data_IF_173845312776
#
_entry.id   IF_173845312776
#
_cell.length_a   1.000
_cell.length_b   1.000
_cell.length_c   1.000
_cell.angle_alpha   90.00
_cell.angle_beta   90.00
_cell.angle_gamma   90.00
#
_symmetry.space_group_name_H-M   'P 1'
#
loop_
_entity.id
_entity.type
_entity.pdbx_description
1 polymer ?
#
# COMPACT_ATOMS: atom_id res chain seq x y z
N UNK A 1 -10.55 -15.34 -14.13
CA UNK A 1 -9.01 -15.97 -13.29
C UNK A 1 -9.69 -15.97 -12.23
N UNK A 2 -9.37 -17.48 -11.29
CA UNK A 2 -10.02 -18.09 -10.26
C UNK A 2 -8.98 -17.51 -8.96
N UNK A 3 -7.83 -17.18 -8.75
CA UNK A 3 -6.86 -16.66 -8.11
C UNK A 3 -6.00 -15.41 -8.38
N UNK A 4 -5.13 -14.37 -8.11
CA UNK A 4 -4.26 -13.98 -8.55
C UNK A 4 -3.06 -14.59 -8.76
N UNK A 5 -1.99 -14.27 -10.24
CA UNK A 5 -1.20 -14.42 -10.15
C UNK A 5 -0.01 -13.79 -8.90
N UNK A 6 1.22 -14.48 -9.08
CA UNK A 6 2.38 -14.01 -7.98
C UNK A 6 2.40 -12.88 -8.44
N UNK A 7 2.20 -11.94 -9.66
CA UNK A 7 2.47 -10.36 -10.36
C UNK A 7 1.31 -9.69 -10.16
N UNK A 8 0.07 -10.76 -9.88
CA UNK A 8 -1.51 -9.67 -9.41
C UNK A 8 -1.71 -9.46 -8.04
N UNK A 9 -0.98 -10.79 -7.33
CA UNK A 9 -0.79 -10.50 -5.31
C UNK A 9 0.25 -9.16 -5.33
N UNK A 10 1.31 -9.45 -6.18
CA UNK A 10 2.45 -8.24 -6.11
C UNK A 10 1.68 -6.58 -6.21
N UNK A 11 0.84 -6.87 -6.99
CA UNK A 11 0.64 -5.24 -7.40
C UNK A 11 -0.63 -5.01 -6.46
N UNK A 12 -1.49 -5.91 -5.89
CA UNK A 12 -2.34 -5.66 -5.02
C UNK A 12 -1.70 -4.96 -3.59
N UNK A 13 -0.85 -5.71 -3.33
CA UNK A 13 -0.09 -5.45 -1.75
C UNK A 13 1.10 -4.23 -2.22
N UNK A 14 1.11 -3.79 -3.39
CA UNK A 14 1.76 -2.35 -3.82
C UNK A 14 0.83 -1.38 -3.50
N UNK A 15 -0.56 -1.50 -3.84
CA UNK A 15 -1.76 -0.51 -4.04
C UNK A 15 -2.53 -0.85 -2.21
N UNK A 16 -2.14 -1.68 -1.55
CA UNK A 16 -2.64 -1.77 0.27
C UNK A 16 -1.69 -0.96 0.68
N UNK A 17 -0.13 -1.12 0.34
CA UNK A 17 1.03 -0.42 1.13
C UNK A 17 0.61 1.23 1.15
N UNK A 18 0.14 1.20 -0.10
CA UNK A 18 -0.11 3.24 -0.38
C UNK A 18 -1.37 3.14 0.03
N UNK A 19 -2.42 2.67 0.25
CA UNK A 19 -3.65 2.63 0.86
C UNK A 19 -3.44 2.73 2.67
N UNK A 20 -2.37 1.78 3.05
CA UNK A 20 -2.32 1.86 4.70
C UNK A 20 -1.70 2.44 5.37
N UNK A 21 -1.18 3.45 4.38
CA UNK A 21 0.10 4.70 5.05
C UNK A 21 0.33 5.42 3.59
N UNK A 22 -0.61 5.95 3.51
CA UNK A 22 -0.63 7.28 2.11
C UNK A 22 0.26 8.11 2.82
N UNK A 23 0.94 8.78 3.75
CA UNK A 23 1.46 9.60 3.74
C UNK A 23 3.06 9.15 3.86
N UNK A 24 3.49 7.59 4.20
CA UNK A 24 4.39 7.00 3.86
C UNK A 24 5.01 7.16 2.09
N UNK A 25 3.92 6.06 1.52
CA UNK A 25 3.95 6.25 0.35
C UNK A 25 4.37 7.38 -0.64
N UNK A 26 3.55 8.57 -0.51
CA UNK A 26 3.84 9.99 -1.02
C UNK A 26 5.38 10.33 -1.04
N UNK A 27 5.98 10.22 0.77
CA UNK A 27 7.34 10.65 0.90
C UNK A 27 7.83 9.88 0.38
N UNK A 28 7.85 8.34 -0.11
CA UNK A 28 8.93 6.99 -0.89
C UNK A 28 9.22 7.99 -2.25
N UNK A 29 8.08 8.23 -2.67
CA UNK A 29 8.37 9.25 -3.64
C UNK A 29 8.59 10.76 -4.19
N UNK A 30 8.81 11.25 -2.92
CA UNK A 30 9.09 12.49 -3.08
C UNK A 30 8.09 13.07 -3.27
N UNK A 31 6.89 13.07 -3.11
CA UNK A 31 5.51 14.34 -3.63
C UNK A 31 4.28 14.44 -2.44
N UNK A 32 3.84 15.89 -2.63
CA UNK A 32 2.93 15.68 -1.22
C UNK A 32 1.71 14.91 -2.19
N UNK A 33 0.73 14.54 -1.03
CA UNK A 33 -0.45 13.83 -1.62
C UNK A 33 -1.21 13.93 -2.38
N UNK A 34 -1.26 15.55 -2.13
CA UNK A 34 -2.68 16.33 -3.02
C UNK A 34 -1.50 16.72 -4.51
N UNK A 35 -0.47 16.44 -4.45
CA UNK A 35 0.50 17.43 -5.74
C UNK A 35 -0.61 16.91 -6.84
N UNK A 36 -1.36 18.24 -7.90
CA UNK A 36 -1.86 17.91 -8.36
C UNK A 36 -3.11 17.79 -8.51
N UNK A 37 -3.71 18.11 -7.56
CA UNK A 37 -5.16 17.91 -7.15
C UNK A 37 -5.43 19.17 -6.20
N UNK A 38 -7.25 19.65 -5.66
CA UNK A 38 -7.11 20.42 -5.09
C UNK A 38 -6.53 19.84 -3.52
N UNK A 39 -5.80 20.96 -2.61
CA UNK A 39 -6.13 20.87 -1.20
C UNK A 39 -6.82 20.10 -0.41
N UNK A 40 -6.60 19.05 0.16
CA UNK A 40 -7.40 18.37 0.71
C UNK A 40 -8.25 17.41 0.24
N UNK A 41 -7.94 16.86 -1.23
CA UNK A 41 -8.87 16.29 -2.23
C UNK A 41 -8.69 14.91 -1.43
N UNK A 42 -7.25 14.55 -1.31
CA UNK A 42 -6.84 13.38 -0.90
C UNK A 42 -6.55 13.33 0.85
N UNK A 43 -7.38 13.00 1.96
CA UNK A 43 -6.93 12.73 3.15
C UNK A 43 -5.79 12.02 3.23
N UNK A 44 -4.61 12.16 4.50
CA UNK A 44 -3.42 11.44 4.74
C UNK A 44 -4.21 10.27 5.86
N UNK A 45 -5.37 10.21 6.23
CA UNK A 45 -5.76 8.68 6.76
C UNK A 45 -5.50 7.90 6.02
N UNK A 46 -5.07 6.66 7.14
CA UNK A 46 -4.99 5.30 6.37
C UNK A 46 -6.31 4.90 5.44
N UNK A 47 -6.14 4.33 4.67
CA UNK A 47 -7.68 4.00 3.96
C UNK A 47 -7.36 2.23 4.38
N UNK A 48 -8.88 1.48 4.01
CA UNK A 48 -8.91 0.03 4.25
C UNK A 48 -8.36 -0.91 3.07
N UNK A 49 -7.69 -1.64 3.37
CA UNK A 49 -6.69 -2.66 2.55
C UNK A 49 -7.84 -3.50 1.51
N UNK A 50 -7.66 -3.18 0.32
CA UNK A 50 -8.71 -3.98 -0.69
C UNK A 50 -8.88 -5.53 -0.89
N UNK A 51 -9.60 -6.39 -0.52
CA UNK A 51 -9.40 -7.72 -0.77
C UNK A 51 -9.68 -8.10 -2.78
N UNK A 52 -8.59 -9.19 -2.83
CA UNK A 52 -9.06 -9.22 -4.17
C UNK A 52 -10.42 -9.86 -4.55
N UNK A 53 -11.13 -9.40 -5.55
CA UNK A 53 -12.40 -9.91 -6.06
C UNK A 53 -12.38 -10.40 -7.83
N UNK A 54 -12.18 -12.23 -7.41
CA UNK A 54 -11.81 -12.73 -9.33
C UNK A 54 -12.41 -12.59 -10.37
N UNK A 55 -14.28 -11.96 -9.77
CA UNK A 55 -14.98 -11.15 -11.26
C UNK A 55 -14.10 -9.90 -11.64
N UNK A 56 -13.50 -9.03 -10.96
CA UNK A 56 -13.06 -7.68 -10.95
C UNK A 56 -11.82 -7.95 -11.87
N UNK A 57 -10.93 -9.09 -11.22
CA UNK A 57 -9.68 -10.10 -11.28
C UNK A 57 -10.21 -10.13 -13.18
N UNK A 58 -11.22 -11.01 -13.64
CA UNK A 58 -11.47 -11.68 -14.63
C UNK A 58 -11.96 -9.94 -15.87
N UNK A 59 -12.63 -9.14 -15.25
CA UNK A 59 -12.65 -8.24 -15.94
C UNK A 59 -11.17 -7.37 -16.38
N UNK A 60 -10.51 -7.13 -15.57
CA UNK A 60 -8.82 -6.40 -15.26
C UNK A 60 -8.10 -7.26 -16.60
N UNK A 61 -8.03 -8.79 -16.59
CA UNK A 61 -7.64 -9.97 -17.39
C UNK A 61 -8.18 -9.59 -18.69
N UNK A 62 -9.35 -9.70 -18.91
CA UNK A 62 -10.13 -8.87 -20.23
C UNK A 62 -10.05 -8.27 -21.10
N UNK A 63 -9.74 -6.93 -20.29
CA UNK A 63 -9.34 -5.30 -20.85
C UNK A 63 -8.00 -5.33 -21.31
N UNK A 64 -7.06 -6.15 -20.49
CA UNK A 64 -5.83 -5.68 -20.12
C UNK A 64 -5.06 -6.56 -21.34
N UNK A 65 -5.87 -8.10 -22.09
CA UNK A 65 -5.39 -8.66 -23.23
C UNK A 65 -6.26 -7.67 -24.08
N UNK A 66 -7.28 -7.43 -24.68
CA UNK A 66 -7.93 -6.79 -25.52
C UNK A 66 -7.08 -5.66 -25.83
N UNK A 67 -6.66 -4.45 -24.90
CA UNK A 67 -5.45 -3.75 -24.96
C UNK A 67 -4.20 -4.08 -25.84
N UNK A 68 -3.64 -5.01 -25.31
CA UNK A 68 -2.21 -6.45 -25.79
C UNK A 68 -2.59 -6.71 -27.48
N UNK A 69 -3.81 -7.14 -27.65
CA UNK A 69 -4.61 -7.71 -28.93
C UNK A 69 -4.61 -7.01 -30.02
N UNK A 70 -5.16 -5.78 -29.60
CA UNK A 70 -5.59 -4.23 -30.66
C UNK A 70 -4.73 -3.40 -30.69
N UNK A 71 -3.35 -3.60 -29.75
CA UNK A 71 -2.55 -2.28 -30.25
C UNK A 71 -3.57 -0.96 -29.52
N UNK A 72 -4.31 -1.15 -29.04
CA UNK A 72 -4.74 0.14 -28.17
C UNK A 72 -4.65 0.53 -26.33
N UNK A 73 -4.68 1.81 -26.23
CA UNK A 73 -4.33 1.84 -24.83
C UNK A 73 -5.50 2.92 -24.28
N UNK A 74 -6.62 2.20 -23.56
CA UNK A 74 -7.72 3.33 -23.73
C UNK A 74 -8.52 2.36 -22.57
N UNK A 75 -9.39 3.43 -21.49
CA UNK A 75 -10.22 2.88 -20.72
C UNK A 75 -11.39 2.61 -21.48
N UNK A 76 -11.81 2.61 -22.72
CA UNK A 76 -12.78 2.60 -23.30
C UNK A 76 -12.26 1.00 -23.91
N UNK A 77 -13.08 0.10 -23.79
CA UNK A 77 -12.42 -1.25 -24.08
C UNK A 77 -13.90 -1.45 -25.47
N UNK A 78 -13.78 -3.06 -25.86
CA UNK A 78 -14.84 -3.31 -26.84
C UNK A 78 -15.89 -2.40 -27.12
N UNK A 79 -16.14 -2.17 -28.78
CA UNK A 79 -17.14 -1.71 -28.91
C UNK A 79 -18.05 -0.46 -27.78
N UNK A 80 -16.85 0.51 -27.42
CA UNK A 80 -16.99 1.35 -26.56
C UNK A 80 -17.08 1.15 -25.03
N UNK A 81 -17.02 0.19 -24.36
CA UNK A 81 -17.65 -0.24 -23.26
C UNK A 81 -16.44 0.97 -22.29
N UNK A 82 -17.13 1.11 -21.24
CA UNK A 82 -16.79 1.97 -20.04
C UNK A 82 -16.09 0.56 -18.99
N UNK A 83 -15.41 0.88 -18.03
CA UNK A 83 -14.67 -0.09 -16.99
C UNK A 83 -16.01 -0.93 -16.58
N UNK A 84 -17.20 0.29 -16.05
CA UNK A 84 -18.17 -0.51 -15.26
C UNK A 84 -19.02 -1.53 -15.87
N UNK A 85 -19.38 -0.82 -17.33
CA UNK A 85 -20.11 -1.93 -17.98
C UNK A 85 -19.34 -3.65 -18.24
N UNK A 86 -17.88 -3.39 -18.38
CA UNK A 86 -16.83 -4.90 -18.69
C UNK A 86 -17.02 -5.17 -16.97
N UNK A 87 -16.42 -4.83 -15.96
CA UNK A 87 -16.93 -5.44 -14.60
C UNK A 87 -18.11 -6.04 -14.47
N UNK A 88 -19.10 -5.41 -14.81
CA UNK A 88 -20.72 -6.06 -15.20
C UNK A 88 -20.96 -7.13 -15.49
N UNK A 89 -20.28 -7.62 -16.76
CA UNK A 89 -20.25 -7.98 -17.93
C UNK A 89 -19.51 -9.49 -17.64
N UNK A 90 -18.16 -9.16 -16.52
CA UNK A 90 -17.58 -10.59 -15.68
C UNK A 90 -18.47 -11.03 -14.62
N UNK A 91 -19.72 -10.56 -14.34
CA UNK A 91 -20.38 -10.71 -13.21
C UNK A 91 -20.53 -9.91 -11.53
N UNK A 92 -19.89 -8.80 -12.14
CA UNK A 92 -19.47 -8.18 -10.63
C UNK A 92 -20.96 -7.30 -10.25
N UNK A 93 -21.68 -7.38 -9.13
CA UNK A 93 -23.03 -6.61 -8.91
C UNK A 93 -22.78 -5.62 -8.52
N UNK A 94 -23.28 -4.55 -9.33
CA UNK A 94 -23.42 -3.50 -8.67
C UNK A 94 -25.02 -3.61 -8.01
N UNK A 95 -24.58 -3.44 -6.26
CA UNK A 95 -26.18 -3.33 -5.42
C UNK A 95 -25.66 -2.59 -4.70
N UNK A 96 -26.82 -2.11 -3.71
CA UNK A 96 -27.22 -1.04 -2.93
C UNK A 96 -26.19 0.12 -2.44
N UNK A 97 -24.99 0.39 -2.17
CA UNK A 97 -24.11 1.33 -2.17
C UNK A 97 -22.99 0.58 -3.02
N UNK A 98 -22.40 1.43 -4.09
CA UNK A 98 -21.50 0.99 -4.69
C UNK A 98 -20.61 1.69 -5.48
N UNK A 99 -19.01 1.44 -5.95
CA UNK A 99 -18.69 2.50 -6.41
C UNK A 99 -17.88 1.44 -7.38
N UNK A 100 -16.86 2.20 -8.77
CA UNK A 100 -15.69 1.28 -9.38
C UNK A 100 -15.11 2.47 -9.74
N UNK A 101 -14.00 1.88 -9.44
CA UNK A 101 -12.55 2.76 -10.92
C UNK A 101 -11.69 2.01 -11.35
N UNK A 102 -11.20 2.26 -12.14
CA UNK A 102 -10.04 1.81 -13.06
C UNK A 102 -8.82 2.36 -13.42
N UNK A 103 -7.30 1.41 -13.29
CA UNK A 103 -6.34 2.37 -13.38
C UNK A 103 -5.61 1.42 -14.62
N UNK A 104 -5.49 1.88 -15.14
CA UNK A 104 -4.30 1.37 -16.46
C UNK A 104 -2.84 1.87 -16.66
N UNK A 105 -1.90 1.47 -16.64
CA UNK A 105 -0.45 1.32 -17.04
C UNK A 105 0.56 -0.09 -18.55
N UNK A 106 1.30 0.36 -19.04
CA UNK A 106 2.11 -0.56 -19.39
C UNK A 106 3.75 0.13 -19.48
N UNK A 107 4.29 -0.62 -19.31
CA UNK A 107 5.79 -0.84 -19.63
C UNK A 107 6.44 -1.50 -20.56
N UNK A 108 7.48 -1.37 -21.42
CA UNK A 108 8.03 -2.42 -22.71
C UNK A 108 9.16 -1.59 -23.19
N UNK A 109 10.29 -2.57 -24.05
CA UNK A 109 11.24 -2.62 -24.31
C UNK A 109 11.29 -3.09 -25.86
N UNK A 110 12.12 -2.38 -26.71
CA UNK A 110 12.47 -2.69 -28.19
C UNK A 110 14.08 -3.79 -27.68
N UNK A 111 13.37 -4.97 -27.78
CA UNK A 111 14.75 -5.51 -26.93
C UNK A 111 14.00 -6.92 -25.80
N UNK A 112 15.03 -7.31 -24.93
CA UNK A 112 14.60 -7.92 -24.24
C UNK A 112 13.59 -7.79 -23.13
N UNK A 113 12.55 -8.83 -22.78
CA UNK A 113 11.44 -8.41 -22.02
C UNK A 113 12.16 -7.43 -20.65
N UNK A 114 11.72 -6.92 -19.79
CA UNK A 114 11.83 -6.55 -18.72
C UNK A 114 11.33 -7.68 -17.55
N UNK A 115 12.44 -7.11 -16.60
CA UNK A 115 12.33 -7.66 -15.27
C UNK A 115 10.52 -7.56 -15.07
N UNK A 116 9.37 -8.97 -14.85
CA UNK A 116 7.74 -7.90 -14.57
C UNK A 116 7.95 -7.59 -13.82
N UNK A 117 8.38 -7.94 -12.18
CA UNK A 117 8.64 -7.60 -11.02
C UNK A 117 8.93 -6.28 -10.80
N UNK A 118 10.26 -5.80 -11.20
CA UNK A 118 10.49 -4.11 -11.37
C UNK A 118 9.59 -3.55 -12.30
N UNK A 119 8.96 -3.94 -13.51
CA UNK A 119 8.49 -3.76 -14.41
C UNK A 119 6.66 -3.25 -13.63
N UNK A 120 6.41 -3.87 -13.02
CA UNK A 120 5.19 -3.87 -11.94
C UNK A 120 5.24 -2.83 -10.87
N UNK A 121 6.64 -3.03 -9.98
CA UNK A 121 6.51 -2.02 -9.14
C UNK A 121 6.81 -0.28 -9.89
N UNK A 122 7.27 -0.48 -10.83
CA UNK A 122 7.82 0.98 -11.79
C UNK A 122 6.57 1.25 -12.03
N UNK A 123 5.34 0.77 -12.48
CA UNK A 123 4.54 1.20 -13.20
C UNK A 123 3.15 1.45 -11.67
N UNK A 124 3.36 0.64 -11.13
CA UNK A 124 2.83 1.42 -9.41
C UNK A 124 2.87 2.50 -8.97
N UNK A 125 4.26 3.23 -8.91
CA UNK A 125 5.37 3.98 -9.05
C UNK A 125 4.39 5.63 -9.94
N UNK A 126 4.42 4.95 -10.92
CA UNK A 126 4.15 5.80 -11.82
C UNK A 126 2.65 6.18 -12.37
N UNK A 127 1.59 5.32 -12.20
CA UNK A 127 -0.13 5.55 -11.26
C UNK A 127 0.15 6.09 -9.60
N UNK A 128 1.18 5.78 -9.03
CA UNK A 128 0.73 6.85 -7.63
C UNK A 128 1.22 8.37 -7.98
N UNK A 129 2.01 8.51 -8.37
CA UNK A 129 2.40 10.06 -9.45
C UNK A 129 1.57 10.50 -10.06
N UNK A 130 1.04 9.90 -10.60
CA UNK A 130 -0.11 10.41 -11.73
C UNK A 130 -1.20 10.89 -11.14
N UNK A 131 -1.89 12.56 -10.52
CA UNK A 131 -2.75 12.60 -9.77
C UNK A 131 -4.55 12.13 -9.72
N UNK A 132 -4.57 11.42 -11.29
CA UNK A 132 -5.97 10.89 -11.34
C UNK A 132 -5.86 9.74 -11.01
N UNK A 133 -5.06 9.09 -11.02
CA UNK A 133 -4.78 7.38 -10.74
C UNK A 133 -4.99 7.59 -9.31
N UNK A 134 -3.82 8.01 -8.94
CA UNK A 134 -3.47 8.25 -6.94
C UNK A 134 -4.83 8.28 -6.40
N UNK A 135 -5.56 9.03 -6.91
CA UNK A 135 -7.45 9.47 -6.39
C UNK A 135 -8.10 8.18 -6.48
N UNK A 136 -7.98 6.78 -6.94
CA UNK A 136 -8.55 5.27 -7.29
C UNK A 136 -7.61 5.18 -6.43
N UNK A 137 -6.58 4.67 -5.93
CA UNK A 137 -5.64 4.00 -5.40
C UNK A 137 -5.94 4.57 -4.24
N UNK A 138 -6.40 5.49 -3.44
CA UNK A 138 -6.70 6.42 -2.27
C UNK A 138 -7.81 6.58 -1.83
N UNK A 139 -8.77 6.04 -2.87
CA UNK A 139 -10.32 6.51 -2.81
C UNK A 139 -10.93 5.66 -1.49
N UNK A 140 -11.35 6.37 -0.48
CA UNK A 140 -11.46 5.98 0.78
C UNK A 140 -12.81 4.77 0.98
N UNK A 141 -13.70 4.75 0.15
CA UNK A 141 -14.42 3.56 -0.10
C UNK A 141 -14.19 2.24 -0.65
N UNK A 142 -13.90 2.26 -1.46
CA UNK A 142 -13.57 0.88 -2.04
C UNK A 142 -12.94 0.00 -1.17
N UNK A 143 -13.63 -1.75 -1.75
CA UNK A 143 -13.04 -2.60 -0.57
C UNK A 143 -12.92 -3.75 -1.21
N UNK A 144 -12.94 -3.35 -2.43
CA UNK A 144 -12.49 -4.89 -3.40
C UNK A 144 -11.65 -4.35 -4.75
N UNK A 145 -10.51 -5.24 -5.26
CA UNK A 145 -9.91 -5.05 -6.23
C UNK A 145 -9.86 -6.43 -7.24
N UNK A 146 -9.70 -6.19 -8.92
CA UNK A 146 -9.09 -7.10 -9.34
C UNK A 146 -8.17 -6.58 -10.17
N UNK A 147 -6.95 -7.22 -9.69
CA UNK A 147 -5.56 -6.63 -10.51
C UNK A 147 -5.15 -7.47 -11.53
N UNK A 148 -4.58 -7.55 -12.87
CA UNK A 148 -4.16 -8.32 -13.87
C UNK A 148 -2.92 -7.68 -14.49
N UNK A 149 -2.34 -8.51 -15.05
CA UNK A 149 -0.07 -8.34 -15.15
C UNK A 149 0.17 -9.06 -16.69
N UNK A 150 -0.84 -9.17 -17.81
CA UNK A 150 -0.37 -9.71 -18.90
C UNK A 150 0.89 -9.31 -19.68
N UNK A 151 1.46 -9.93 -19.73
CA UNK A 151 3.00 -9.90 -20.91
C UNK A 151 2.22 -10.01 -21.95
N UNK A 152 2.78 -9.22 -22.89
CA UNK A 152 2.60 -9.28 -24.63
C UNK A 152 3.30 -8.29 -25.12
N UNK A 153 2.91 -8.72 -27.15
CA UNK A 153 3.72 -7.42 -27.76
C UNK A 153 2.62 -6.72 -27.58
N UNK A 154 2.70 -4.94 -27.72
CA UNK A 154 2.09 -3.82 -28.02
C UNK A 154 3.12 -2.74 -28.14
N UNK A 155 2.67 -2.34 -29.61
CA UNK A 155 2.92 -1.38 -30.41
C UNK A 155 4.70 -1.47 -30.74
N UNK A 156 4.88 -2.98 -31.12
CA UNK A 156 6.23 -3.30 -31.35
C UNK A 156 7.10 -3.62 -29.94
N UNK A 157 6.68 -3.06 -28.81
CA UNK A 157 7.48 -3.81 -27.44
C UNK A 157 6.85 -4.88 -27.26
N UNK A 158 7.96 -5.44 -26.67
CA UNK A 158 7.89 -6.39 -25.45
C UNK A 158 7.25 -6.19 -23.89
N UNK A 159 6.06 -6.28 -23.97
CA UNK A 159 5.36 -5.54 -22.99
C UNK A 159 4.63 -6.02 -21.44
N UNK A 160 4.66 -5.00 -20.89
CA UNK A 160 3.78 -6.04 -19.36
C UNK A 160 2.87 -5.03 -19.35
N UNK A 161 1.67 -5.06 -19.39
CA UNK A 161 0.29 -4.81 -19.18
C UNK A 161 -0.39 -4.27 -17.62
N UNK A 162 -0.94 -3.52 -17.07
CA UNK A 162 -1.38 -3.65 -16.07
C UNK A 162 -2.69 -3.57 -15.95
N UNK A 163 -4.01 -3.27 -15.54
CA UNK A 163 -4.90 -3.39 -15.14
C UNK A 163 -5.26 -3.55 -14.02
N UNK A 164 -6.19 -2.37 -13.20
CA UNK A 164 -6.48 -2.53 -11.91
C UNK A 164 -8.05 -1.93 -11.70
N UNK A 165 -8.56 -3.16 -11.23
CA UNK A 165 -10.19 -2.28 -11.63
C UNK A 165 -10.90 -2.39 -9.64
N UNK A 166 -11.22 -1.70 -9.43
CA UNK A 166 -11.49 -1.23 -7.62
C UNK A 166 -12.93 -1.10 -8.14
N UNK A 167 -13.17 -1.48 -6.67
CA UNK A 167 -14.84 -1.98 -6.08
C UNK A 167 -15.37 -1.71 -5.17
N UNK A 168 -16.84 -1.05 -5.02
CA UNK A 168 -17.58 -1.52 -3.88
C UNK A 168 -19.05 -1.50 -3.80
N UNK A 169 -19.34 -2.77 -3.41
CA UNK A 169 -20.61 -3.07 -3.56
C UNK A 169 -21.17 -3.70 -2.27
N UNK A 170 -22.89 -3.15 -1.69
CA UNK A 170 -23.05 -3.31 -0.96
C UNK A 170 -22.69 -2.88 0.46
N UNK A 171 -22.57 -3.77 1.42
CA UNK A 171 -21.82 -3.12 2.72
C UNK A 171 -21.03 -4.38 3.28
N UNK A 172 -20.97 -5.37 2.74
CA UNK A 172 -19.90 -6.61 2.92
C UNK A 172 -18.22 -5.85 3.54
N UNK A 173 -17.53 -6.63 4.06
CA UNK A 173 -16.37 -6.10 4.59
C UNK A 173 -15.51 -7.47 4.56
N UNK A 174 -14.29 -7.64 4.78
CA UNK A 174 -13.69 -8.26 4.41
C UNK A 174 -12.13 -8.71 5.25
N UNK A 175 -11.97 -10.00 5.92
CA UNK A 175 -11.06 -10.32 6.72
C UNK A 175 -9.68 -10.85 5.16
N UNK A 176 -8.57 -10.33 5.15
CA UNK A 176 -7.96 -10.31 3.75
C UNK A 176 -6.30 -10.37 4.49
N UNK A 177 -5.64 -10.71 3.36
CA UNK A 177 -4.15 -10.59 3.73
C UNK A 177 -3.51 -11.81 2.58
N UNK A 178 -1.88 -12.09 3.12
CA UNK A 178 -1.40 -12.82 2.46
C UNK A 178 -0.26 -13.49 3.30
N UNK A 179 -0.17 -15.09 3.27
CA UNK A 179 0.94 -15.95 3.54
C UNK A 179 1.98 -15.80 2.87
N UNK A 180 2.99 -15.14 3.35
CA UNK A 180 3.92 -15.87 2.38
C UNK A 180 5.49 -16.29 3.42
N UNK A 181 6.57 -16.81 2.80
CA UNK A 181 8.09 -16.70 3.01
C UNK A 181 8.24 -15.67 2.82
N UNK A 182 9.19 -14.75 3.97
CA UNK A 182 9.80 -13.81 4.05
C UNK A 182 11.18 -13.87 3.31
N UNK A 183 11.66 -14.14 2.04
CA UNK A 183 13.03 -14.50 2.12
C UNK A 183 14.26 -13.44 1.90
N UNK A 184 13.90 -12.27 1.96
CA UNK A 184 14.57 -10.76 1.52
C UNK A 184 14.80 -10.11 2.64
N UNK A 185 13.55 -10.23 4.07
CA UNK A 185 13.66 -9.89 4.91
C UNK A 185 13.29 -8.35 4.90
N UNK A 186 11.98 -7.85 4.36
CA UNK A 186 11.51 -6.50 4.55
C UNK A 186 10.33 -6.40 4.57
N UNK A 187 9.97 -7.54 5.02
CA UNK A 187 8.00 -7.61 6.30
C UNK A 187 7.62 -7.07 4.56
N UNK A 188 7.83 -7.59 3.48
CA UNK A 188 6.51 -7.29 2.21
C UNK A 188 6.60 -8.31 1.28
N UNK A 189 5.43 -8.94 0.78
CA UNK A 189 5.35 -9.61 -0.30
C UNK A 189 6.04 -9.61 -1.31
N UNK A 190 6.89 -10.41 -2.07
CA UNK A 190 7.75 -10.36 -3.35
C UNK A 190 7.16 -11.31 -4.12
N UNK A 191 7.11 -11.67 -5.40
CA UNK A 191 7.12 -12.65 -6.20
C UNK A 191 7.29 -13.72 -6.40
N UNK A 192 7.23 -14.98 -5.45
CA UNK A 192 7.68 -16.03 -5.52
C UNK A 192 7.84 -16.78 -3.82
N UNK A 193 7.63 -15.77 -3.10
CA UNK A 193 7.41 -16.01 -1.71
C UNK A 193 5.90 -16.76 -0.94
N UNK A 194 5.11 -16.77 -2.17
CA UNK A 194 3.67 -17.23 -1.47
C UNK A 194 3.64 -18.53 -0.76
N UNK A 195 2.68 -18.18 0.30
CA UNK A 195 2.41 -19.35 1.18
C UNK A 195 0.91 -20.47 0.56
N UNK A 196 0.49 -21.38 -0.46
CA UNK A 196 -0.79 -21.90 -1.16
C UNK A 196 -0.80 -22.71 0.40
N UNK A 197 -2.59 -23.64 0.38
CA UNK A 197 -3.14 -24.41 0.85
C UNK A 197 -2.75 -24.25 2.47
N UNK A 198 -2.55 -22.99 2.93
CA UNK A 198 -3.05 -22.68 4.36
C UNK A 198 -4.30 -22.55 4.72
N UNK A 199 -4.99 -23.14 5.19
CA UNK A 199 -6.18 -22.87 5.89
C UNK A 199 -6.53 -21.97 6.85
N UNK A 200 -7.05 -20.64 6.26
CA UNK A 200 -7.54 -19.41 7.43
C UNK A 200 -8.85 -19.91 8.55
N UNK A 201 -8.86 -20.19 9.20
CA UNK A 201 -10.33 -20.23 10.03
C UNK A 201 -10.46 -18.70 11.29
N UNK A 202 -11.21 -18.15 10.53
CA UNK A 202 -12.36 -16.98 11.49
C UNK A 202 -13.21 -17.25 12.30
N UNK A 203 -13.01 -17.39 13.72
CA UNK A 203 -14.27 -17.60 14.46
C UNK A 203 -14.40 -16.30 15.19
N UNK A 204 -16.19 -15.82 15.03
CA UNK A 204 -16.50 -14.76 15.54
C UNK A 204 -16.44 -14.93 17.05
N UNK A 205 -16.12 -13.99 18.04
CA UNK A 205 -16.32 -14.19 19.14
C UNK A 205 -17.69 -13.49 20.02
N UNK A 206 -17.87 -13.93 21.06
CA UNK A 206 -19.22 -13.51 21.36
C UNK A 206 -20.63 -13.44 20.98
N UNK A 207 -20.47 -14.36 19.68
CA UNK A 207 -21.87 -14.66 18.76
C UNK A 207 -22.84 -15.41 19.50
N UNK A 208 -23.88 -15.48 19.60
CA UNK A 208 -24.71 -16.41 20.57
C UNK A 208 -24.83 -17.69 19.92
N UNK A 209 -24.74 -18.32 18.73
CA UNK A 209 -24.19 -19.35 17.68
C UNK A 209 -23.25 -18.89 17.34
N UNK A 210 -22.30 -20.53 17.21
CA UNK A 210 -20.86 -20.72 16.17
C UNK A 210 -20.69 -19.85 14.85
N UNK A 211 -20.04 -18.42 14.64
CA UNK A 211 -20.09 -18.24 13.23
C UNK A 211 -18.60 -18.49 12.73
N UNK A 212 -18.13 -19.63 12.28
CA UNK A 212 -16.91 -20.11 11.91
C UNK A 212 -16.68 -19.87 10.22
N UNK A 213 -15.95 -18.94 9.82
CA UNK A 213 -15.73 -18.58 8.31
C UNK A 213 -14.69 -18.97 7.93
N UNK A 214 -14.05 -19.17 6.87
CA UNK A 214 -13.06 -20.38 6.34
C UNK A 214 -12.54 -19.44 5.29
N UNK A 215 -11.32 -19.90 4.68
CA UNK A 215 -10.40 -19.48 3.36
C UNK A 215 -9.82 -20.53 3.31
N UNK A 216 -8.76 -20.74 2.52
CA UNK A 216 -7.32 -21.17 1.85
C UNK A 216 -6.37 -20.27 1.12
N UNK A 217 -5.38 -20.02 1.81
CA UNK A 217 -4.47 -19.36 1.16
C UNK A 217 -4.39 -19.94 -0.60
N UNK A 218 -4.53 -18.93 -1.55
CA UNK A 218 -4.25 -19.35 -3.04
C UNK A 218 -3.16 -19.57 -3.27
N UNK A 219 -2.35 -19.94 -4.45
CA UNK A 219 -1.36 -20.27 -5.00
C UNK A 219 -0.16 -18.43 -5.08
N UNK A 220 -0.42 -18.07 -4.83
CA UNK A 220 0.21 -16.24 -4.67
C UNK A 220 0.03 -16.14 -2.97
N UNK A 221 -0.35 -16.71 -2.49
CA UNK A 221 -0.70 -16.62 -0.97
C UNK A 221 -1.87 -16.11 -0.32
N UNK A 222 -2.31 -15.14 -1.21
CA UNK A 222 -3.52 -14.36 -0.72
C UNK A 222 -4.96 -14.40 -0.19
N UNK A 223 -5.67 -14.77 0.54
CA UNK A 223 -6.74 -14.86 0.87
C UNK A 223 -7.74 -13.86 1.40
N UNK A 224 -8.85 -13.99 1.71
CA UNK A 224 -10.47 -13.15 1.21
C UNK A 224 -11.64 -13.98 2.12
N UNK A 225 -11.71 -13.85 3.45
CA UNK A 225 -12.80 -14.06 4.26
C UNK A 225 -14.04 -13.17 4.38
N UNK A 226 -15.27 -12.88 3.11
CA UNK A 226 -16.23 -12.08 3.83
C UNK A 226 -16.18 -12.22 5.03
N UNK A 227 -16.32 -11.15 5.91
CA UNK A 227 -16.95 -11.01 7.77
C UNK A 227 -17.64 -9.57 7.99
N UNK A 228 -18.29 -9.89 9.14
CA UNK A 228 -19.02 -8.99 9.56
C UNK A 228 -18.45 -8.14 10.97
N UNK A 229 -18.92 -7.18 11.62
CA UNK A 229 -18.40 -6.31 12.17
C UNK A 229 -18.13 -7.49 13.62
N UNK A 230 -17.11 -7.68 14.19
CA UNK A 230 -17.03 -8.19 15.41
C UNK A 230 -15.41 -8.67 15.46
N UNK A 231 -15.36 -9.46 17.33
CA UNK A 231 -13.95 -9.78 17.06
C UNK A 231 -13.70 -10.98 16.69
N UNK A 232 -12.77 -11.53 15.91
CA UNK A 232 -12.66 -12.81 15.59
C UNK A 232 -11.22 -13.34 16.06
N UNK A 233 -11.12 -14.63 16.39
CA UNK A 233 -10.15 -15.34 16.57
C UNK A 233 -9.92 -16.42 15.63
N UNK A 234 -8.38 -15.83 14.39
CA UNK A 234 -8.09 -16.13 13.29
C UNK A 234 -7.29 -17.24 13.36
N UNK A 235 -7.14 -18.34 13.02
CA UNK A 235 -5.87 -19.75 13.25
C UNK A 235 -5.79 -19.89 11.79
N UNK A 236 -4.32 -19.98 11.40
CA UNK A 236 -3.53 -20.39 10.39
C UNK A 236 -3.36 -21.51 10.69
N UNK A 237 -3.36 -22.81 9.87
CA UNK A 237 -3.29 -24.35 9.76
C UNK A 237 -3.00 -24.52 8.71
N UNK A 238 -2.43 -26.32 8.37
CA UNK A 238 -2.21 -26.54 7.24
C UNK A 238 -0.98 -26.02 6.01
N UNK A 239 -0.82 -26.23 5.31
CA UNK A 239 -0.02 -25.51 4.01
C UNK A 239 1.45 -25.88 4.34
N UNK A 240 1.93 -26.52 5.07
CA UNK A 240 3.16 -26.56 5.85
C UNK A 240 3.49 -26.14 6.88
N UNK A 241 2.41 -25.82 7.73
CA UNK A 241 3.31 -25.03 8.60
C UNK A 241 3.27 -26.41 9.78
N UNK A 242 4.05 -26.04 10.60
CA UNK A 242 5.23 -26.75 11.41
C UNK A 242 3.40 -27.06 12.69
N UNK A 243 2.60 -25.86 13.21
CA UNK A 243 1.76 -26.02 14.18
C UNK A 243 1.12 -24.38 13.41
N UNK A 244 -0.52 -25.07 14.38
CA UNK A 244 -1.49 -23.72 14.05
C UNK A 244 -0.64 -22.62 14.18
N UNK A 245 -1.25 -21.46 13.89
CA UNK A 245 -0.65 -20.28 14.51
C UNK A 245 -2.23 -19.16 14.55
N UNK A 246 -2.26 -18.72 15.69
CA UNK A 246 -3.73 -18.16 16.11
C UNK A 246 -3.47 -16.44 17.02
N UNK A 247 -4.42 -15.99 15.90
CA UNK A 247 -4.23 -14.42 15.88
C UNK A 247 -5.40 -13.75 16.28
N UNK A 248 -5.87 -12.76 16.38
CA UNK A 248 -7.24 -11.83 16.88
C UNK A 248 -7.12 -10.59 15.48
N UNK A 249 -8.27 -10.45 15.50
CA UNK A 249 -8.74 -9.63 14.72
C UNK A 249 -10.01 -8.96 14.35
N UNK A 250 -10.27 -7.60 14.87
CA UNK A 250 -11.55 -6.50 15.08
C UNK A 250 -11.79 -6.33 13.33
N UNK A 251 -12.89 -6.70 13.19
CA UNK A 251 -13.77 -5.96 11.74
C UNK A 251 -14.86 -5.42 12.05
N UNK A 252 -14.69 -4.02 11.91
CA UNK A 252 -15.52 -2.62 11.52
C UNK A 252 -16.32 -3.00 10.40
N UNK A 253 -16.89 -1.88 9.78
CA UNK A 253 -17.20 -1.21 8.79
C UNK A 253 -16.56 -1.16 8.02
N UNK A 254 -15.28 -1.98 7.67
CA UNK A 254 -13.83 -1.34 7.41
C UNK A 254 -13.38 -3.19 6.60
N UNK A 255 -12.36 -3.43 5.64
CA UNK A 255 -11.80 -4.15 5.72
C UNK A 255 -10.58 -4.62 6.19
N UNK A 256 -10.33 -5.25 7.05
CA UNK A 256 -8.92 -5.75 7.76
C UNK A 256 -7.88 -6.60 6.73
N UNK A 257 -6.41 -6.31 6.82
CA UNK A 257 -6.03 -6.65 6.87
C UNK A 257 -4.91 -7.50 7.74
N UNK A 258 -4.38 -8.89 7.54
CA UNK A 258 -3.84 -9.78 8.50
C UNK A 258 -3.01 -10.68 7.74
N UNK A 259 -1.54 -10.85 7.90
CA UNK A 259 -0.68 -11.34 7.44
C UNK A 259 -0.28 -12.22 7.95
N UNK A 260 0.25 -13.15 7.04
CA UNK A 260 1.00 -14.64 7.88
C UNK A 260 2.45 -14.29 7.13
N UNK A 261 3.18 -14.28 8.00
CA UNK A 261 4.75 -14.07 7.90
C UNK A 261 6.15 -14.64 8.09
N UNK A 262 6.42 -15.44 7.17
CA UNK A 262 7.25 -16.55 7.91
C UNK A 262 8.61 -16.08 7.26
N UNK A 263 9.40 -15.78 8.58
CA UNK A 263 10.60 -15.18 8.57
C UNK A 263 11.50 -16.49 7.76
N UNK A 264 12.41 -16.21 6.95
CA UNK A 264 12.73 -17.35 6.06
C UNK A 264 13.94 -17.76 6.73
N UNK A 265 14.56 -17.47 7.66
CA UNK A 265 15.49 -17.65 8.86
C UNK A 265 15.80 -19.26 8.94
N UNK A 266 15.05 -20.15 8.70
CA UNK A 266 15.39 -21.31 9.45
C UNK A 266 15.85 -21.72 11.07
N UNK A 267 15.30 -20.88 11.55
CA UNK A 267 15.28 -20.67 12.95
C UNK A 267 13.79 -21.26 13.61
N UNK A 268 13.43 -22.28 13.51
CA UNK A 268 12.65 -22.55 14.05
C UNK A 268 11.24 -22.26 13.67
N UNK A 269 9.98 -23.19 14.21
CA UNK A 269 8.77 -22.67 13.31
C UNK A 269 7.75 -22.09 14.01
N UNK A 270 8.27 -20.60 14.37
CA UNK A 270 7.77 -19.43 14.98
C UNK A 270 7.41 -18.79 13.83
N UNK A 271 6.50 -18.73 12.68
CA UNK A 271 5.97 -17.86 12.04
C UNK A 271 5.71 -16.34 12.50
N UNK A 272 5.91 -15.48 12.37
CA UNK A 272 5.54 -13.91 12.14
C UNK A 272 4.44 -13.49 11.87
N UNK A 273 3.56 -12.74 12.74
CA UNK A 273 2.15 -12.31 12.03
C UNK A 273 2.59 -10.54 11.71
N UNK A 274 2.47 -10.14 10.97
CA UNK A 274 1.79 -8.70 10.74
C UNK A 274 0.74 -8.46 11.13
N UNK A 275 0.43 -7.58 12.09
CA UNK A 275 -0.81 -7.54 12.87
C UNK A 275 -2.29 -7.18 11.61
N UNK A 276 -3.30 -7.47 12.73
CA UNK A 276 -4.75 -7.07 11.71
C UNK A 276 -4.45 -6.12 11.72
N UNK A 277 -4.59 -5.08 10.77
CA UNK A 277 -5.24 -3.90 10.66
C UNK A 277 -6.96 -3.18 10.87
N UNK A 278 -6.50 -3.25 12.50
CA UNK A 278 -7.58 -2.53 13.02
C UNK A 278 -6.78 -1.27 13.78
N UNK A 279 -6.96 -0.16 13.73
CA UNK A 279 -6.68 1.06 14.21
C UNK A 279 -5.64 0.82 14.35
N UNK A 280 -4.47 1.41 13.95
CA UNK A 280 -3.06 1.53 13.95
C UNK A 280 -2.67 0.91 15.55
N UNK A 281 -1.83 -0.10 15.78
CA UNK A 281 -1.11 -0.18 16.10
C UNK A 281 -0.07 1.48 15.40
N UNK A 282 -0.27 2.22 16.27
CA UNK A 282 0.78 3.27 16.19
C UNK A 282 1.89 3.13 16.67
N UNK A 283 2.91 2.49 15.97
CA UNK A 283 4.01 1.85 16.53
C UNK A 283 4.63 3.08 17.79
N UNK A 284 3.55 3.91 18.70
CA UNK A 284 3.84 5.19 19.64
C UNK A 284 2.05 4.90 19.98
N UNK A 285 1.95 4.58 21.17
CA UNK A 285 1.20 4.30 21.93
C UNK A 285 0.37 5.77 22.02
N UNK A 286 -0.91 5.84 22.82
CA UNK A 286 -1.13 7.11 22.68
C UNK A 286 -0.80 7.89 23.69
N UNK A 287 -0.18 7.77 24.65
CA UNK A 287 0.56 8.42 25.80
C UNK A 287 1.71 8.99 25.11
N UNK A 288 2.50 8.13 23.99
CA UNK A 288 3.76 8.66 23.07
C UNK A 288 3.39 9.64 22.40
N UNK A 289 1.86 9.51 21.98
CA UNK A 289 1.76 10.16 20.85
C UNK A 289 1.40 12.05 21.55
N UNK A 290 0.54 12.04 22.55
CA UNK A 290 0.29 12.56 23.46
C UNK A 290 1.58 13.81 24.03
N UNK A 291 2.94 13.27 24.63
CA UNK A 291 3.76 13.60 25.30
C UNK A 291 4.74 14.24 23.68
N UNK A 292 4.41 14.03 22.57
CA UNK A 292 5.41 14.24 21.36
C UNK A 292 4.44 15.78 20.93
N UNK A 293 3.03 15.66 21.02
CA UNK A 293 2.01 16.57 20.32
C UNK A 293 2.04 17.75 21.55
N UNK A 294 2.40 17.51 23.18
CA UNK A 294 3.21 18.30 24.13
C UNK A 294 4.21 19.06 23.98
N UNK A 295 5.60 18.30 23.42
CA UNK A 295 6.94 18.81 22.99
C UNK A 295 6.73 19.75 21.87
N UNK A 296 6.01 19.54 20.82
CA UNK A 296 5.77 20.50 19.28
C UNK A 296 4.91 21.68 20.09
N UNK A 297 3.58 21.46 21.26
CA UNK A 297 3.37 22.87 21.56
C UNK A 297 3.80 23.61 22.60
N UNK A 298 5.07 23.07 22.78
CA UNK A 298 5.84 24.02 23.98
C UNK A 298 7.07 24.61 22.88
N UNK A 299 8.06 23.90 22.30
CA UNK A 299 8.81 24.04 21.86
C UNK A 299 8.95 24.92 20.55
N UNK A 300 7.57 24.37 19.66
CA UNK A 300 7.52 25.09 18.25
C UNK A 300 6.55 26.27 18.81
N UNK A 301 5.72 26.55 19.77
CA UNK A 301 4.84 27.50 19.81
C UNK A 301 5.02 29.26 19.40
N UNK A 302 6.40 29.30 19.00
CA UNK A 302 6.57 30.72 19.57
C UNK A 302 7.37 30.95 17.79
N UNK A 303 7.29 29.65 16.67
CA UNK A 303 8.22 29.22 15.78
C UNK A 303 7.24 29.23 14.62
N UNK A 304 7.05 30.10 13.44
CA UNK A 304 6.79 30.01 12.54
C UNK A 304 6.47 28.72 11.10
N UNK A 305 5.81 28.57 11.39
CA UNK A 305 5.70 26.37 10.42
C UNK A 305 5.75 26.78 9.26
N UNK A 306 5.26 28.46 8.43
CA UNK A 306 4.94 28.15 7.09
C UNK A 306 6.13 28.62 6.37
N UNK A 307 6.61 29.16 7.62
CA UNK A 307 8.48 29.65 6.76
C UNK A 307 9.82 28.51 6.78
N UNK A 308 9.38 27.34 7.75
CA UNK A 308 10.16 26.12 7.75
C UNK A 308 9.14 25.31 6.63
N UNK A 309 8.22 25.45 6.18
CA UNK A 309 7.67 24.23 4.86
C UNK A 309 8.52 24.99 3.90
N UNK A 310 8.24 26.56 3.79
CA UNK A 310 8.56 27.06 2.27
C UNK A 310 9.85 26.60 2.18
N UNK A 311 10.76 26.88 3.14
CA UNK A 311 12.15 26.58 3.08
C UNK A 311 12.40 24.84 2.71
N UNK A 312 12.03 24.14 3.08
CA UNK A 312 11.84 22.64 3.01
C UNK A 312 11.54 22.14 1.70
N UNK A 313 10.04 22.81 1.08
CA UNK A 313 9.33 22.77 -0.18
C UNK A 313 10.06 23.63 -1.55
N UNK A 314 11.17 24.32 -0.73
CA UNK A 314 12.29 25.14 -2.08
C UNK A 314 13.79 24.41 -1.51
N UNK A 315 13.74 23.19 -0.87
CA UNK A 315 15.09 22.85 -0.82
C UNK A 315 15.99 23.89 -0.28
N UNK A 316 15.44 24.58 0.63
CA UNK A 316 16.30 25.46 1.23
C UNK A 316 16.63 25.32 2.54
N UNK A 317 17.60 25.56 3.61
CA UNK A 317 18.23 25.13 4.90
C UNK A 317 17.37 25.72 5.77
N UNK A 318 16.60 24.63 6.68
CA UNK A 318 16.04 24.90 7.59
C UNK A 318 16.28 26.23 8.26
N UNK A 319 15.69 27.12 8.76
CA UNK A 319 16.07 28.09 9.27
C UNK A 319 16.25 27.81 10.75
N UNK A 320 17.50 28.69 11.08
CA UNK A 320 18.26 28.57 12.29
C UNK A 320 17.86 28.52 13.49
N UNK A 321 16.63 29.50 13.65
CA UNK A 321 15.29 29.16 14.95
C UNK A 321 14.81 27.71 15.50
N UNK A 322 14.43 27.18 14.16
CA UNK A 322 14.04 25.48 14.17
C UNK A 322 15.01 24.26 14.94
N UNK A 323 16.33 24.91 14.74
CA UNK A 323 17.40 23.91 14.41
C UNK A 323 17.67 23.38 16.08
N UNK A 324 17.52 23.89 17.23
CA UNK A 324 17.44 23.88 18.86
C UNK A 324 16.05 22.78 18.91
N UNK A 325 14.92 23.34 18.22
CA UNK A 325 13.42 21.85 18.43
C UNK A 325 13.48 21.26 17.56
N UNK A 326 14.37 20.88 16.82
CA UNK A 326 14.61 19.76 15.73
C UNK A 326 15.93 18.99 16.33
N UNK A 327 16.46 19.34 17.01
CA UNK A 327 17.97 18.60 17.97
C UNK A 327 16.78 18.32 19.40
N UNK A 328 16.17 18.80 19.71
CA UNK A 328 15.38 18.63 21.29
C UNK A 328 14.33 17.47 20.42
N UNK A 329 14.28 17.28 19.51
CA UNK A 329 12.65 16.35 19.06
C UNK A 329 13.65 15.26 18.99
N UNK A 330 14.54 15.43 18.33
CA UNK A 330 15.48 13.81 17.95
C UNK A 330 15.75 12.96 18.94
N UNK A 331 16.44 14.11 20.16
CA UNK A 331 16.73 13.39 21.75
C UNK A 331 15.73 13.25 22.46
N UNK A 332 14.43 13.66 22.09
CA UNK A 332 12.82 13.47 22.71
C UNK A 332 12.75 11.64 22.35
N UNK A 333 12.88 11.94 20.75
CA UNK A 333 12.29 10.67 20.01
C UNK A 333 13.16 9.53 20.49
N UNK A 334 14.74 9.57 20.79
CA UNK A 334 15.21 8.44 21.29
C UNK A 334 14.47 7.84 22.87
N UNK A 335 14.28 9.45 23.87
CA UNK A 335 14.08 8.94 24.79
C UNK A 335 12.83 8.02 25.23
N UNK A 336 12.31 7.86 23.77
CA UNK A 336 10.70 7.17 23.51
C UNK A 336 11.22 5.60 23.02
N UNK A 337 12.44 5.04 22.73
CA UNK A 337 12.68 3.85 22.52
C UNK A 337 12.54 4.08 20.29
N UNK A 338 12.20 5.37 20.44
CA UNK A 338 12.38 5.09 18.58
C UNK A 338 13.54 5.61 17.91
N UNK A 339 14.40 5.18 18.09
CA UNK A 339 15.87 4.90 17.61
C UNK A 339 15.70 5.46 16.35
N UNK A 340 15.02 4.41 15.83
CA UNK A 340 15.13 4.46 13.92
C UNK A 340 14.70 6.01 13.59
N UNK A 341 13.60 6.51 13.95
CA UNK A 341 12.84 7.66 13.22
C UNK A 341 13.40 8.73 14.20
N UNK A 342 14.11 8.66 15.16
CA UNK A 342 14.80 9.71 15.79
C UNK A 342 16.01 10.22 14.63
N UNK A 343 16.83 9.18 13.87
CA UNK A 343 17.97 8.77 13.43
C UNK A 343 17.71 9.24 12.13
N UNK A 344 16.50 9.09 11.23
CA UNK A 344 15.80 9.50 10.24
C UNK A 344 15.18 10.88 10.55
N UNK A 345 15.11 11.13 11.55
CA UNK A 345 14.44 12.68 11.86
C UNK A 345 16.28 13.58 12.13
N UNK A 346 17.00 12.93 12.70
CA UNK A 346 18.00 13.50 12.94
C UNK A 346 18.97 13.75 11.28
N UNK A 347 18.78 12.83 10.53
CA UNK A 347 19.80 12.76 8.96
C UNK A 347 18.73 13.91 8.75
N UNK A 348 17.50 14.35 8.46
CA UNK A 348 17.13 15.76 7.68
C UNK A 348 17.64 16.77 8.25
N UNK A 349 18.28 16.87 9.46
CA UNK A 349 19.09 18.25 10.25
C UNK A 349 20.63 18.23 9.36
N UNK A 350 20.98 17.00 9.28
CA UNK A 350 22.49 16.90 8.73
C UNK A 350 22.68 17.64 7.37
N UNK A 351 21.41 17.11 6.36
CA UNK A 351 21.42 17.17 5.15
C UNK A 351 20.74 18.26 4.20
N UNK A 352 20.78 19.24 5.09
CA UNK A 352 20.31 21.08 5.03
C UNK A 352 21.23 21.62 5.79
N UNK A 353 22.42 21.23 6.58
CA UNK A 353 22.99 22.44 6.74
C UNK A 353 24.55 22.09 6.95
N UNK A 354 25.38 22.62 5.76
CA UNK A 354 26.84 22.91 5.92
C UNK A 354 27.01 23.76 4.77
N UNK A 355 26.89 25.26 4.71
CA UNK A 355 27.94 25.92 3.69
C UNK A 355 29.59 25.65 4.15
N UNK A 356 30.04 25.45 2.81
CA UNK A 356 31.69 25.15 2.60
C UNK A 356 31.23 26.73 2.47
N UNK A 357 32.76 27.12 3.08
CA UNK A 357 32.86 28.76 2.67
C UNK A 357 33.73 28.99 1.51
N UNK A 358 33.39 29.88 0.42
CA UNK A 358 34.17 30.50 -0.65
C UNK A 358 35.55 30.66 -0.24
N UNK A 359 36.34 30.21 -1.55
CA UNK A 359 38.04 30.90 -1.05
C UNK A 359 37.74 32.08 -2.57
N UNK A 360 38.29 33.00 -1.84
CA UNK A 360 38.52 34.88 -2.96
C UNK A 360 40.17 33.89 -3.22
N UNK A 361 40.58 34.27 -4.76
CA UNK A 361 41.60 35.37 -5.04
C UNK A 361 41.71 34.12 -6.51
N UNK A 362 41.48 34.88 -7.36
CA UNK A 362 42.01 35.11 -9.20
C UNK A 362 41.70 36.13 -9.53
N UNK A 363 41.90 37.48 -9.43
CA UNK A 363 42.25 38.39 -9.97
C UNK A 363 41.87 39.75 -11.23
N UNK A 364 41.46 40.09 -11.22
CA UNK A 364 41.83 41.38 -12.16
C UNK A 364 42.11 41.21 -13.63
N UNK A 365 41.43 42.03 -14.61
CA UNK A 365 41.79 42.05 -15.84
C UNK A 365 41.15 42.37 -17.03
N UNK A 366 40.51 43.70 -17.02
CA UNK A 366 39.70 44.20 -18.13
C UNK A 366 38.48 44.21 -18.53
#
# INVERSE_FOLDING_TARGET
MTEPTALDQYLIELVNRARLDPAAEAARLGIDVNQGLAEGQISLAPKQPLAFNATLGDSALGHAQWMLETDEFSHSGVDGSDPGIRMAEAGYEFTGDWRWGENISWRGTIGPAEDTTASVSAQHDALFLSASHRVNILQDDFREIGTATPSGEFMNYNAVMVDENFGKTGTGVFLTGVAYDDLDADDFYTPGEGRAGITVTAVLQGSPEPVVLTDVTATAGGYDIPAQPGNYVVTFSGGGLASPIVQTATVGTENVKLDLIDPGTGLGSDGQVAGASGTADSPMDDATLSSIWNFLQTEARDLDVNTLIDHVGGGQPVPEAWLPVLQQGAEFLRAQDLEKFADEFANYVELLGVPHGHNPDDGFGA
#
